data_IF_194789359502
#
_entry.id   IF_194789359502
#
_cell.length_a   1.000
_cell.length_b   1.000
_cell.length_c   1.000
_cell.angle_alpha   90.00
_cell.angle_beta   90.00
_cell.angle_gamma   90.00
#
_symmetry.space_group_name_H-M   'P 1'
#
loop_
_entity.id
_entity.type
_entity.pdbx_description
1 polymer ?
#
# COMPACT_ATOMS: atom_id res chain seq x y z
N UNK A 1 26.03 23.56 -6.04
CA UNK A 1 25.33 22.81 -6.51
C UNK A 1 23.85 22.52 -5.64
N UNK A 2 24.40 21.83 -3.78
CA UNK A 2 23.45 21.86 -2.80
C UNK A 2 22.21 22.97 -2.92
N UNK A 3 22.52 24.04 -3.26
CA UNK A 3 21.37 25.48 -3.13
C UNK A 3 20.70 25.09 -4.33
N UNK A 4 20.70 24.37 -5.41
CA UNK A 4 20.00 24.06 -6.60
C UNK A 4 19.23 22.80 -6.46
N UNK A 5 19.06 21.83 -5.70
CA UNK A 5 18.37 21.15 -4.75
C UNK A 5 17.13 21.71 -3.93
N UNK A 6 17.83 22.08 -2.85
CA UNK A 6 17.68 22.88 -1.86
C UNK A 6 16.46 23.91 -2.71
N UNK A 7 16.91 24.63 -3.68
CA UNK A 7 15.59 25.55 -4.41
C UNK A 7 14.38 24.66 -4.49
N UNK A 8 14.84 23.89 -6.21
CA UNK A 8 13.83 22.86 -6.31
C UNK A 8 12.92 22.21 -5.22
N UNK A 9 13.22 22.03 -4.50
CA UNK A 9 12.86 20.88 -3.07
C UNK A 9 11.89 22.16 -2.50
N UNK A 10 12.18 23.54 -2.46
CA UNK A 10 11.39 24.82 -2.09
C UNK A 10 10.28 24.71 -2.47
N UNK A 11 10.36 25.02 -4.19
CA UNK A 11 9.37 25.46 -5.23
C UNK A 11 8.07 24.22 -5.31
N UNK A 12 8.96 22.54 -5.11
CA UNK A 12 8.01 21.76 -5.18
C UNK A 12 7.31 21.19 -3.61
N UNK A 13 7.66 22.28 -2.77
CA UNK A 13 7.03 22.60 -1.31
C UNK A 13 7.27 20.76 -0.42
N UNK A 14 8.61 20.60 -1.04
CA UNK A 14 9.80 19.59 -0.57
C UNK A 14 9.09 18.44 -0.33
N UNK A 15 8.51 18.24 -1.48
CA UNK A 15 8.36 16.95 -2.30
C UNK A 15 8.67 17.03 -4.23
N UNK A 16 9.45 16.44 -4.44
CA UNK A 16 10.24 16.25 -5.76
C UNK A 16 9.89 15.07 -6.23
N UNK A 17 9.86 14.37 -7.66
CA UNK A 17 10.11 13.33 -8.01
C UNK A 17 11.62 12.92 -8.58
N UNK A 18 11.81 12.28 -8.40
CA UNK A 18 13.43 11.52 -8.45
C UNK A 18 13.98 11.90 -9.54
N UNK A 19 12.61 11.55 -11.29
CA UNK A 19 12.99 11.79 -12.08
C UNK A 19 12.95 13.04 -12.44
N UNK A 20 12.18 13.77 -12.48
CA UNK A 20 12.17 15.57 -12.93
C UNK A 20 13.99 16.09 -12.52
N UNK A 21 14.61 15.45 -11.43
CA UNK A 21 16.67 16.08 -10.62
C UNK A 21 17.14 15.08 -10.95
N UNK A 22 16.71 14.06 -11.89
CA UNK A 22 18.05 13.13 -12.15
C UNK A 22 19.79 13.62 -12.35
N UNK A 23 19.25 14.56 -13.39
CA UNK A 23 20.96 15.03 -13.29
C UNK A 23 21.36 15.76 -12.25
N UNK A 24 20.68 16.79 -12.21
CA UNK A 24 21.60 17.29 -10.28
C UNK A 24 21.55 16.30 -9.93
N UNK A 25 20.54 15.27 -8.97
CA UNK A 25 20.92 14.31 -8.21
C UNK A 25 22.83 13.58 -8.55
N UNK A 26 23.00 13.04 -9.35
CA UNK A 26 23.95 12.67 -10.19
C UNK A 26 25.54 13.24 -9.81
N UNK A 27 25.37 14.66 -10.22
CA UNK A 27 26.17 16.18 -9.71
C UNK A 27 26.21 16.42 -8.63
N UNK A 28 24.94 15.59 -7.23
CA UNK A 28 25.50 15.87 -6.42
C UNK A 28 26.58 14.84 -5.42
N UNK A 29 27.57 16.07 -5.12
CA UNK A 29 28.48 15.25 -3.91
C UNK A 29 27.90 14.26 -3.01
N UNK A 30 28.69 13.43 -1.94
CA UNK A 30 28.07 12.54 -1.07
C UNK A 30 28.17 13.14 0.41
N UNK A 31 29.32 14.37 0.26
CA UNK A 31 29.17 15.14 1.58
C UNK A 31 28.23 16.34 1.63
N UNK A 32 27.96 16.98 0.29
CA UNK A 32 26.76 17.58 0.34
C UNK A 32 25.35 16.95 0.56
N UNK A 33 25.21 15.72 -0.42
CA UNK A 33 24.03 14.56 0.01
C UNK A 33 23.62 14.53 2.53
N UNK A 34 25.27 14.34 2.40
CA UNK A 34 25.03 13.99 4.15
C UNK A 34 24.60 15.77 4.78
N UNK A 35 25.06 16.44 4.20
CA UNK A 35 24.38 17.70 4.45
C UNK A 35 22.88 18.22 4.28
N UNK A 36 22.36 18.02 3.51
CA UNK A 36 21.05 17.58 3.14
C UNK A 36 19.97 16.79 3.91
N UNK A 37 20.65 15.72 4.50
CA UNK A 37 19.94 14.52 5.42
C UNK A 37 20.27 15.61 6.47
N UNK A 38 21.02 16.13 7.03
CA UNK A 38 21.15 16.24 8.45
C UNK A 38 20.30 17.91 8.73
N UNK A 39 19.98 18.11 7.67
CA UNK A 39 18.55 19.59 7.35
C UNK A 39 17.00 18.73 6.97
N UNK A 40 16.99 17.34 7.55
CA UNK A 40 15.61 16.27 6.80
C UNK A 40 15.56 16.42 5.70
N UNK A 41 16.15 16.37 4.73
CA UNK A 41 15.55 15.55 3.67
C UNK A 41 16.25 14.29 3.28
N UNK A 42 14.99 13.55 3.06
CA UNK A 42 15.31 11.99 2.47
C UNK A 42 15.73 11.65 1.24
N UNK A 43 16.24 10.79 0.49
CA UNK A 43 16.02 10.67 -0.37
C UNK A 43 16.19 9.24 -0.69
N UNK A 44 14.67 9.11 -1.31
CA UNK A 44 13.73 8.30 -1.47
C UNK A 44 14.54 7.43 -2.91
N UNK A 45 13.79 5.99 -3.16
CA UNK A 45 13.55 5.90 -4.08
C UNK A 45 12.89 6.18 -5.65
N UNK A 46 11.90 6.73 -4.84
CA UNK A 46 10.96 7.45 -6.12
C UNK A 46 11.09 8.96 -5.86
N UNK A 47 11.19 9.31 -4.57
CA UNK A 47 11.14 11.07 -4.13
C UNK A 47 11.98 11.29 -3.44
N UNK A 48 12.39 12.63 -3.53
CA UNK A 48 13.33 12.93 -3.05
C UNK A 48 12.73 14.14 -1.86
N UNK A 49 12.28 14.31 -0.47
CA UNK A 49 11.38 14.70 0.41
C UNK A 49 11.38 15.01 1.41
N UNK A 50 10.93 16.11 1.90
CA UNK A 50 11.07 16.57 3.64
C UNK A 50 9.95 15.46 4.58
N UNK A 51 10.35 14.79 5.38
CA UNK A 51 9.05 14.31 6.61
C UNK A 51 8.44 14.91 7.24
N UNK A 52 9.03 16.06 7.85
CA UNK A 52 8.43 17.28 8.52
C UNK A 52 7.22 17.74 8.19
N UNK A 53 7.62 17.65 6.44
CA UNK A 53 6.06 18.49 5.56
C UNK A 53 5.50 17.75 5.21
N UNK A 54 5.63 16.07 5.28
CA UNK A 54 4.50 15.19 5.34
C UNK A 54 3.27 15.39 6.41
N UNK A 55 3.85 15.99 7.74
CA UNK A 55 2.40 15.96 8.67
C UNK A 55 1.70 16.73 8.38
N UNK A 56 0.41 16.28 8.71
CA UNK A 56 -1.45 16.73 8.42
C UNK A 56 -1.23 18.14 8.49
N UNK A 57 -0.64 19.14 9.32
CA UNK A 57 -1.11 20.07 9.39
C UNK A 57 -0.09 20.90 8.49
N UNK A 58 1.87 20.89 8.31
CA UNK A 58 1.73 21.66 7.36
C UNK A 58 1.76 20.93 6.07
N UNK A 59 1.17 19.67 5.86
CA UNK A 59 0.97 19.20 4.64
C UNK A 59 -0.41 19.88 3.98
N UNK A 60 -1.55 20.62 4.75
CA UNK A 60 -2.48 21.06 4.86
C UNK A 60 -2.28 22.56 4.13
N UNK A 61 -1.06 23.29 5.15
CA UNK A 61 -0.98 24.50 4.63
C UNK A 61 -0.16 24.81 2.83
N UNK A 62 1.00 23.90 2.56
CA UNK A 62 1.22 23.43 1.67
C UNK A 62 0.24 23.54 0.81
N UNK A 63 -0.43 22.37 0.59
CA UNK A 63 -1.34 22.13 -0.45
C UNK A 63 -2.36 23.37 -0.72
N UNK A 64 -2.85 23.76 0.51
CA UNK A 64 -3.55 25.51 0.39
C UNK A 64 -2.85 26.22 -0.54
N UNK A 65 -1.51 26.26 0.08
CA UNK A 65 -0.65 27.45 -0.91
C UNK A 65 -0.73 26.95 -2.69
N UNK A 66 -0.32 25.86 -2.62
CA UNK A 66 0.08 25.01 -4.09
C UNK A 66 -1.57 25.53 -4.80
N UNK A 67 -2.38 25.29 -4.54
CA UNK A 67 -3.93 25.67 -4.79
C UNK A 67 -3.96 26.90 -5.26
N UNK A 68 -3.43 28.02 -4.33
CA UNK A 68 -3.46 29.38 -4.17
C UNK A 68 -2.50 29.37 -5.66
N UNK A 69 -1.39 29.39 -5.48
CA UNK A 69 -0.55 30.02 -6.51
C UNK A 69 -0.81 29.31 -7.66
N UNK A 70 -1.91 28.22 -8.04
CA UNK A 70 -2.32 27.82 -9.28
C UNK A 70 -3.24 28.96 -9.43
N UNK A 71 -4.08 29.38 -9.25
CA UNK A 71 -4.53 30.53 -9.80
C UNK A 71 -6.54 30.07 -9.07
N UNK A 72 -6.95 28.61 -8.58
CA UNK A 72 -7.84 27.92 -8.14
C UNK A 72 -8.61 28.32 -7.15
N UNK A 73 -9.73 27.80 -6.79
CA UNK A 73 -10.38 28.24 -5.94
C UNK A 73 -10.61 26.69 -4.31
N UNK A 74 -9.92 27.47 -3.73
CA UNK A 74 -8.81 27.25 -2.55
C UNK A 74 -9.74 26.33 -1.46
N UNK A 75 -11.17 26.74 -1.46
CA UNK A 75 -12.40 26.66 -0.90
C UNK A 75 -13.11 25.09 -1.54
N UNK A 76 -12.81 24.91 -2.54
CA UNK A 76 -13.67 23.73 -3.54
C UNK A 76 -11.91 22.82 -3.56
N UNK A 77 -11.40 23.11 -4.43
CA UNK A 77 -9.95 21.85 -5.02
C UNK A 77 -9.70 21.07 -3.19
N UNK A 78 -9.44 22.14 -1.67
CA UNK A 78 -9.16 21.22 -0.68
C UNK A 78 -9.87 20.32 0.07
N UNK A 79 -11.02 20.39 -0.47
CA UNK A 79 -11.78 19.11 -0.12
C UNK A 79 -11.77 17.72 -0.91
N UNK A 80 -11.59 17.61 -2.32
CA UNK A 80 -10.59 17.07 -2.93
C UNK A 80 -9.54 16.62 -2.70
N UNK A 81 -8.60 17.11 -1.89
CA UNK A 81 -7.43 15.96 -1.40
C UNK A 81 -7.65 15.34 -0.49
N UNK A 82 -7.16 14.59 -0.21
CA UNK A 82 -7.04 13.28 0.36
C UNK A 82 -7.21 13.63 1.85
N UNK A 83 -8.11 13.10 2.68
CA UNK A 83 -7.49 13.77 4.30
C UNK A 83 -6.67 12.77 4.87
N UNK A 84 -5.72 13.73 6.06
CA UNK A 84 -4.54 12.81 6.71
C UNK A 84 -5.16 11.71 7.26
N UNK A 85 -3.88 10.57 7.37
CA UNK A 85 -4.06 9.89 7.72
C UNK A 85 -4.38 8.10 7.14
N UNK A 86 -5.14 8.49 5.64
CA UNK A 86 -5.47 7.72 4.37
C UNK A 86 -4.13 6.95 3.80
N UNK A 87 -3.61 6.06 3.33
CA UNK A 87 -2.59 5.60 3.06
C UNK A 87 -3.01 5.78 1.35
N UNK A 88 -4.15 5.35 0.91
CA UNK A 88 -4.12 5.19 -0.76
C UNK A 88 -5.65 5.26 -0.23
N UNK A 89 -6.43 6.49 -1.63
CA UNK A 89 -7.37 7.27 -2.11
C UNK A 89 -7.50 6.92 -3.51
N UNK A 90 -9.24 6.71 -3.95
CA UNK A 90 -9.07 7.11 -5.68
C UNK A 90 -8.76 8.82 -5.47
N UNK A 91 -8.01 8.42 -6.79
CA UNK A 91 -7.70 9.88 -7.51
C UNK A 91 -8.79 10.40 -8.21
N UNK A 92 -8.61 11.92 -7.47
CA UNK A 92 -9.98 12.89 -8.28
C UNK A 92 -9.42 13.79 -9.77
N UNK A 93 -10.08 14.46 -9.99
CA UNK A 93 -9.43 15.24 -11.82
C UNK A 93 -8.47 16.53 -10.82
N UNK A 94 -7.41 16.67 -9.87
CA UNK A 94 -6.76 17.66 -9.77
C UNK A 94 -5.31 17.38 -10.09
N UNK A 95 -4.71 18.31 -10.33
CA UNK A 95 -3.14 18.54 -10.72
C UNK A 95 -2.10 18.10 -10.04
N UNK A 96 -1.55 17.30 -10.45
CA UNK A 96 -0.37 16.32 -9.53
C UNK A 96 0.24 17.20 -8.41
N UNK A 97 0.96 18.76 -8.87
CA UNK A 97 0.96 19.28 -8.08
C UNK A 97 0.89 19.54 -6.54
N UNK A 98 -0.78 19.39 -6.63
CA UNK A 98 -1.35 19.30 -5.12
C UNK A 98 -1.53 18.07 -4.12
N UNK A 99 -1.49 17.01 -4.68
CA UNK A 99 -1.34 16.11 -4.43
C UNK A 99 -0.04 15.94 -4.12
N UNK A 100 1.33 16.58 -4.86
CA UNK A 100 2.62 16.77 -4.52
C UNK A 100 2.69 17.30 -3.02
N UNK A 101 2.46 18.54 -2.75
CA UNK A 101 2.29 19.23 -2.28
C UNK A 101 1.41 18.94 -0.88
N UNK A 102 0.44 18.19 -0.96
CA UNK A 102 -0.32 17.54 0.40
C UNK A 102 0.26 16.18 0.64
N UNK A 103 1.63 15.66 0.08
CA UNK A 103 2.00 14.71 0.64
C UNK A 103 1.76 13.12 -0.28
N UNK A 104 1.11 13.35 -1.55
CA UNK A 104 0.87 12.24 -2.28
C UNK A 104 1.32 12.43 -3.60
N UNK A 105 1.47 10.52 -3.89
CA UNK A 105 1.94 10.40 -5.26
C UNK A 105 0.56 9.81 -5.69
N UNK A 106 0.28 11.04 -6.73
CA UNK A 106 -0.63 10.48 -7.86
C UNK A 106 0.11 9.52 -9.02
N UNK A 107 -0.98 8.64 -8.70
CA UNK A 107 -0.88 7.39 -9.92
C UNK A 107 -1.95 7.66 -11.00
N UNK A 108 -2.32 6.87 -11.58
CA UNK A 108 -3.49 6.50 -12.95
C UNK A 108 -4.52 6.84 -12.25
N UNK A 109 -5.11 5.93 -11.02
CA UNK A 109 -6.33 5.68 -10.68
C UNK A 109 -6.56 5.94 -9.33
N UNK A 110 -5.53 6.12 -8.57
CA UNK A 110 -5.35 6.61 -7.11
C UNK A 110 -4.28 7.40 -6.69
N UNK A 111 -4.47 8.12 -5.56
CA UNK A 111 -2.82 8.75 -4.56
C UNK A 111 -2.87 7.99 -3.63
N UNK A 112 -1.05 7.98 -3.57
CA UNK A 112 -0.61 7.50 -2.44
C UNK A 112 -0.46 7.92 -1.45
N UNK A 113 0.06 8.06 -0.02
CA UNK A 113 0.96 8.88 0.86
C UNK A 113 2.16 8.26 0.21
N UNK A 114 3.34 9.62 0.06
CA UNK A 114 4.34 9.40 0.10
C UNK A 114 5.37 8.08 0.88
N UNK A 115 5.25 8.41 2.38
CA UNK A 115 5.62 7.51 3.28
C UNK A 115 5.77 6.50 3.21
N UNK A 116 4.31 6.02 3.02
CA UNK A 116 3.95 4.32 2.47
C UNK A 116 4.54 4.32 1.37
N UNK A 117 4.50 4.45 0.14
CA UNK A 117 5.42 4.24 -1.26
C UNK A 117 6.44 4.31 -0.68
N UNK A 118 7.39 4.80 -0.47
CA UNK A 118 8.62 4.55 0.17
C UNK A 118 8.78 3.38 1.07
N UNK A 119 8.12 3.09 2.27
CA UNK A 119 8.14 2.10 2.30
C UNK A 119 7.31 0.65 1.69
N UNK A 120 6.96 0.28 0.89
CA UNK A 120 6.61 -0.29 -0.33
C UNK A 120 8.03 -0.43 -0.62
N UNK A 121 8.89 0.26 -1.29
CA UNK A 121 9.84 -0.10 -1.90
C UNK A 121 10.95 -0.74 -1.26
N UNK A 122 11.25 -0.21 0.57
CA UNK A 122 12.01 -1.07 1.01
C UNK A 122 11.56 -2.40 1.59
N UNK A 123 10.47 -2.90 1.19
CA UNK A 123 9.99 -4.42 0.87
C UNK A 123 10.84 -5.46 -0.42
N UNK A 124 10.37 -4.12 -1.35
CA UNK A 124 10.52 -4.62 -2.82
C UNK A 124 11.83 -5.08 -3.31
N UNK A 125 12.76 -4.21 -2.35
CA UNK A 125 14.11 -3.35 -2.50
C UNK A 125 15.27 -4.84 -2.07
N UNK A 126 14.84 -5.37 -1.17
CA UNK A 126 15.57 -6.94 -0.80
C UNK A 126 15.39 -7.76 -1.81
N UNK A 127 13.90 -7.84 -2.45
CA UNK A 127 13.16 -9.37 -2.57
C UNK A 127 13.62 -9.41 -4.39
N UNK A 128 14.30 -8.04 -4.82
CA UNK A 128 15.15 -7.92 -6.25
C UNK A 128 16.79 -8.05 -6.16
N UNK A 129 17.06 -7.86 -4.64
CA UNK A 129 18.38 -8.39 -4.56
C UNK A 129 19.07 -9.49 -4.10
N UNK A 130 18.02 -10.53 -3.85
CA UNK A 130 18.15 -11.79 -3.53
C UNK A 130 18.69 -12.65 -4.56
N UNK A 131 19.75 -13.17 -4.35
CA UNK A 131 20.65 -14.13 -5.76
C UNK A 131 19.45 -14.95 -6.19
N UNK A 132 18.92 -15.78 -5.27
CA UNK A 132 17.94 -16.85 -5.66
C UNK A 132 16.87 -16.60 -6.59
N UNK A 133 16.48 -15.11 -6.47
CA UNK A 133 15.28 -14.80 -7.25
C UNK A 133 15.96 -13.85 -8.64
N UNK A 134 16.82 -13.48 -8.90
CA UNK A 134 17.72 -12.58 -9.84
C UNK A 134 18.33 -13.81 -10.97
N UNK A 135 18.66 -14.84 -10.19
CA UNK A 135 19.26 -15.80 -11.17
C UNK A 135 18.62 -16.95 -11.49
N UNK A 136 17.20 -17.02 -11.08
CA UNK A 136 16.49 -18.10 -11.80
C UNK A 136 15.34 -17.30 -12.86
N UNK A 137 14.68 -16.34 -12.41
CA UNK A 137 13.57 -15.87 -13.14
C UNK A 137 13.86 -13.82 -13.65
N UNK A 138 15.05 -13.88 -13.64
CA UNK A 138 15.71 -12.26 -13.86
C UNK A 138 15.28 -11.52 -12.36
N UNK A 139 14.95 -10.24 -12.46
CA UNK A 139 14.62 -9.57 -11.24
C UNK A 139 13.00 -9.22 -10.91
N UNK A 140 12.31 -10.52 -10.76
CA UNK A 140 10.90 -10.48 -10.33
C UNK A 140 10.77 -10.68 -9.01
N UNK A 141 9.47 -10.49 -8.49
CA UNK A 141 9.33 -10.70 -7.11
C UNK A 141 7.83 -11.00 -7.84
N UNK A 142 7.27 -11.69 -6.30
CA UNK A 142 5.93 -11.60 -6.27
C UNK A 142 5.03 -11.21 -5.21
N UNK A 143 3.90 -10.54 -5.58
CA UNK A 143 3.14 -9.31 -4.46
C UNK A 143 2.98 -10.68 -3.23
N UNK A 144 3.08 -10.24 -2.15
CA UNK A 144 2.80 -10.45 -0.94
C UNK A 144 1.63 -9.86 0.01
N UNK A 145 1.15 -10.17 0.94
CA UNK A 145 0.04 -9.74 1.67
C UNK A 145 0.53 -8.57 2.49
N UNK A 146 1.83 -8.36 2.95
CA UNK A 146 2.59 -7.55 3.58
C UNK A 146 2.31 -6.13 2.85
N UNK A 147 2.65 -6.09 1.10
CA UNK A 147 2.57 -5.20 0.46
C UNK A 147 1.17 -4.38 -0.01
N UNK A 148 0.28 -5.60 0.14
CA UNK A 148 -1.56 -4.91 0.17
C UNK A 148 -1.82 -4.27 1.36
N UNK A 149 -1.31 -4.67 2.62
CA UNK A 149 -1.92 -4.51 4.00
C UNK A 149 -1.14 -2.59 4.33
N UNK A 150 0.13 -2.68 3.79
CA UNK A 150 0.77 -1.11 3.81
C UNK A 150 0.03 0.00 2.91
N UNK A 151 -0.02 -0.75 2.06
CA UNK A 151 -0.96 0.29 0.65
C UNK A 151 -2.68 0.49 0.90
N UNK A 152 -2.86 -0.43 1.59
CA UNK A 152 -4.28 -0.31 2.28
C UNK A 152 -5.20 -0.41 0.93
N UNK A 153 -4.89 -1.80 0.05
CA UNK A 153 -5.57 -1.47 -1.47
C UNK A 153 -5.35 -2.99 -1.88
N UNK A 154 -6.46 -3.63 -2.62
CA UNK A 154 -6.45 -4.88 -3.39
C UNK A 154 -5.26 -5.21 -4.22
N UNK A 155 -5.13 -6.32 -4.61
CA UNK A 155 -4.26 -7.02 -5.43
C UNK A 155 -3.71 -6.12 -6.67
N UNK A 156 -4.80 -5.93 -7.67
CA UNK A 156 -5.65 -5.05 -8.72
C UNK A 156 -4.97 -3.54 -8.72
N UNK A 157 -5.56 -2.89 -7.66
CA UNK A 157 -4.83 -1.91 -7.24
C UNK A 157 -3.50 -1.46 -7.12
N UNK A 158 -2.83 -2.71 -6.39
CA UNK A 158 -1.60 -2.80 -6.19
C UNK A 158 -0.38 -3.10 -7.57
N UNK A 159 -1.14 -3.82 -8.61
CA UNK A 159 -0.29 -3.61 -9.41
C UNK A 159 -0.67 -2.70 -10.57
N UNK A 160 -1.55 -1.62 -10.81
CA UNK A 160 -1.69 -0.62 -11.57
C UNK A 160 -0.31 0.10 -10.46
N UNK A 161 -0.26 -0.08 -9.33
CA UNK A 161 0.55 0.86 -8.60
C UNK A 161 1.72 1.10 -8.78
N UNK A 162 2.34 -0.63 -9.27
CA UNK A 162 3.55 -1.21 -9.19
C UNK A 162 4.09 -0.97 -10.35
N UNK A 163 2.71 -1.16 -12.02
CA UNK A 163 2.76 -0.11 -13.21
C UNK A 163 3.09 0.87 -13.32
N UNK A 164 2.58 2.04 -12.07
CA UNK A 164 2.79 2.94 -12.51
C UNK A 164 4.46 4.26 -11.92
N UNK A 165 5.30 3.29 -10.93
CA UNK A 165 6.16 2.63 -10.73
C UNK A 165 7.69 2.49 -11.88
N UNK A 166 6.56 1.75 -12.57
CA UNK A 166 8.09 1.36 -14.16
C UNK A 166 7.80 -0.56 -13.49
N UNK A 167 7.22 -0.95 -13.22
CA UNK A 167 7.75 -2.61 -12.93
C UNK A 167 6.31 -3.29 -14.05
N UNK A 168 6.86 -4.38 -14.48
CA UNK A 168 5.77 -5.01 -15.31
C UNK A 168 5.33 -6.02 -14.54
N UNK A 169 3.77 -5.79 -14.79
CA UNK A 169 3.03 -6.51 -14.10
C UNK A 169 2.35 -8.19 -15.00
N UNK A 170 2.95 -9.28 -14.50
CA UNK A 170 2.50 -9.95 -15.26
C UNK A 170 1.30 -10.91 -14.52
N UNK A 171 0.35 -11.26 -14.69
CA UNK A 171 -1.01 -12.11 -14.12
C UNK A 171 0.09 -12.93 -14.44
N UNK A 172 -0.02 -14.36 -13.14
CA UNK A 172 0.44 -15.21 -12.88
C UNK A 172 -0.57 -15.99 -14.41
N UNK A 173 0.06 -17.09 -14.85
CA UNK A 173 -0.81 -17.60 -15.73
C UNK A 173 -1.83 -18.85 -15.33
N UNK A 174 -3.25 -18.76 -15.46
CA UNK A 174 -4.03 -19.76 -14.45
C UNK A 174 -3.35 -20.56 -15.09
N UNK A 175 -2.92 -21.54 -14.48
CA UNK A 175 -2.62 -23.21 -14.01
C UNK A 175 -4.41 -22.98 -13.41
N UNK A 176 -5.46 -23.55 -14.04
CA UNK A 176 -6.31 -24.15 -13.99
C UNK A 176 -6.06 -25.32 -13.30
N UNK A 177 -6.12 -25.77 -11.77
CA UNK A 177 -6.05 -26.66 -10.82
C UNK A 177 -7.53 -27.20 -11.33
N UNK A 178 -7.48 -27.60 -12.45
CA UNK A 178 -7.93 -29.25 -12.57
C UNK A 178 -8.36 -29.75 -11.48
N UNK A 179 -9.36 -29.54 -10.64
CA UNK A 179 -9.63 -30.10 -9.64
C UNK A 179 -9.88 -31.60 -10.06
N UNK A 180 -9.35 -32.41 -10.96
CA UNK A 180 -10.28 -33.91 -10.38
C UNK A 180 -11.25 -34.00 -9.85
N UNK A 181 -12.25 -34.08 -10.02
CA UNK A 181 -13.43 -34.65 -8.75
C UNK A 181 -13.07 -35.61 -8.09
N UNK A 182 -12.65 -36.03 -7.00
CA UNK A 182 -12.34 -37.25 -6.50
C UNK A 182 -13.46 -38.26 -7.07
N UNK A 183 -13.02 -39.42 -7.04
CA UNK A 183 -14.48 -40.54 -7.56
C UNK A 183 -15.64 -40.78 -6.64
N UNK A 184 -16.62 -40.36 -6.81
CA UNK A 184 -18.05 -40.78 -6.29
C UNK A 184 -17.64 -42.50 -5.88
N UNK A 185 -17.79 -42.38 -4.63
CA UNK A 185 -18.18 -43.73 -4.70
C UNK A 185 -19.63 -44.55 -4.48
N UNK A 186 -19.93 -45.01 -5.36
CA UNK A 186 -21.50 -45.64 -5.88
C UNK A 186 -22.42 -45.99 -4.81
N UNK A 187 -23.26 -45.45 -4.63
CA UNK A 187 -24.85 -45.82 -3.88
C UNK A 187 -24.60 -47.25 -5.10
N UNK A 188 -25.08 -48.18 -4.03
CA UNK A 188 -26.22 -49.28 -4.09
C UNK A 188 -27.02 -49.68 -3.49
N UNK A 189 -27.84 -49.23 -3.53
CA UNK A 189 -29.65 -49.65 -3.04
C UNK A 189 -29.99 -51.14 -2.37
N UNK A 190 -30.50 -50.76 -1.57
CA UNK A 190 -31.98 -51.86 -1.30
C UNK A 190 -32.72 -51.34 -0.10
N UNK A 191 -33.82 -51.16 -0.18
CA UNK A 191 -35.35 -51.48 0.56
C UNK A 191 -35.35 -50.85 1.90
N UNK A 192 -36.46 -50.60 1.91
CA UNK A 192 -37.45 -50.14 2.85
C UNK A 192 -38.34 -51.34 3.13
N UNK A 193 -38.52 -51.04 4.66
CA UNK A 193 -39.70 -50.11 4.89
C UNK A 193 -40.21 -49.68 6.42
N UNK A 194 -40.39 -48.76 6.47
CA UNK A 194 -41.11 -48.13 7.92
C UNK A 194 -42.70 -48.80 8.03
N UNK A 195 -43.32 -48.51 9.37
CA UNK A 195 -43.05 -47.49 10.41
C UNK A 195 -43.54 -48.17 12.02
N UNK A 196 -42.81 -47.14 13.33
CA UNK A 196 -43.52 -47.03 13.90
C UNK A 196 -43.03 -46.01 14.92
N UNK A 197 -44.34 -44.79 14.62
CA UNK A 197 -43.99 -43.87 16.01
C UNK A 197 -45.08 -44.27 16.94
N UNK A 198 -45.06 -43.30 18.27
CA UNK A 198 -43.97 -42.46 19.50
C UNK A 198 -43.86 -42.43 20.47
N UNK A 199 -43.04 -41.37 21.18
CA UNK A 199 -43.77 -41.24 22.51
C UNK A 199 -42.77 -40.02 23.11
N UNK A 200 -42.89 -38.71 23.49
CA UNK A 200 -42.83 -37.54 23.98
C UNK A 200 -42.53 -38.13 25.48
N UNK A 201 -41.30 -37.60 25.84
CA UNK A 201 -41.41 -36.79 27.25
C UNK A 201 -39.80 -36.29 27.31
N UNK A 202 -39.76 -34.76 27.51
CA UNK A 202 -38.56 -34.04 28.66
C UNK A 202 -39.27 -33.99 29.84
N UNK A 203 -38.40 -34.44 30.91
CA UNK A 203 -38.47 -33.02 31.46
C UNK A 203 -37.06 -33.21 32.50
N UNK A 204 -36.06 -32.42 32.56
CA UNK A 204 -35.05 -31.91 33.30
C UNK A 204 -34.30 -32.06 34.69
N UNK A 205 -33.36 -31.67 35.17
CA UNK A 205 -32.03 -32.12 35.37
C UNK A 205 -31.38 -32.16 36.71
N UNK A 206 -30.50 -33.74 36.82
CA UNK A 206 -30.14 -34.16 38.48
C UNK A 206 -28.43 -33.41 38.26
N UNK A 207 -28.80 -32.77 39.04
CA UNK A 207 -27.25 -32.53 40.09
C UNK A 207 -26.91 -33.45 41.07
N UNK A 208 -25.39 -34.04 40.79
CA UNK A 208 -24.68 -34.91 41.59
C UNK A 208 -23.84 -33.54 42.19
N UNK A 209 -24.08 -33.98 43.53
CA UNK A 209 -22.79 -33.14 44.51
C UNK A 209 -21.93 -34.10 44.89
N UNK A 210 -20.59 -33.78 45.11
CA UNK A 210 -20.04 -34.49 45.78
C UNK A 210 -19.08 -33.81 46.59
N UNK A 211 -19.07 -33.89 48.17
CA UNK A 211 -18.51 -33.27 49.10
C UNK A 211 -16.95 -34.02 49.36
N UNK A 212 -16.19 -33.39 49.65
CA UNK A 212 -15.71 -33.82 50.88
C UNK A 212 -13.94 -32.72 51.14
N UNK A 213 -14.08 -31.70 52.02
CA UNK A 213 -13.75 -31.52 53.44
C UNK A 213 -12.40 -32.50 53.66
N UNK A 214 -11.44 -31.63 54.52
CA UNK A 214 -11.23 -30.61 55.49
C UNK A 214 -9.50 -30.56 55.69
N UNK A 215 -8.77 -29.27 56.39
CA UNK A 215 -8.84 -28.91 57.84
C UNK A 215 -7.94 -27.81 57.07
#
# INVERSE_FOLDING_TARGET
MARGVAFQLLENKGNLARADIADLLVRLDQPLRRSLRQYGVRFGAYNVFMPALLKPAPAAILALAAILEEGREAAKDIHRLPAPGLTSVPRENLPARQYRAAGFYPTRARAIRLDMLERLDDLIRPLLTDAENTAKTGKTFHMNADMMSIMGCGAQDLGEILSALGYRYTKPAQNEVTCEPAPAEQETTSEAPAPMEPRIKRPKPQMVKQKLTTR
#
